data_IF_987424329714
#
_entry.id   IF_987424329714
#
_cell.length_a   1.000
_cell.length_b   1.000
_cell.length_c   1.000
_cell.angle_alpha   90.00
_cell.angle_beta   90.00
_cell.angle_gamma   90.00
#
_symmetry.space_group_name_H-M   'P 1'
#
loop_
_entity.id
_entity.type
_entity.pdbx_description
1 polymer ?
#
# COMPACT_ATOMS: atom_id res chain seq x y z
N UNK A 1 28.01 -20.21 -12.11
CA UNK A 1 27.73 -18.72 -11.59
C UNK A 1 26.46 -19.18 -10.95
N UNK A 2 26.78 -18.76 -9.83
CA UNK A 2 25.81 -18.96 -8.23
C UNK A 2 24.43 -17.99 -9.13
N UNK A 3 23.19 -18.67 -8.92
CA UNK A 3 22.11 -18.24 -9.00
C UNK A 3 21.43 -18.13 -7.57
N UNK A 4 21.05 -16.21 -8.11
CA UNK A 4 20.69 -15.94 -6.28
C UNK A 4 18.97 -16.14 -6.75
N UNK A 5 18.50 -16.88 -5.49
CA UNK A 5 17.18 -17.08 -5.73
C UNK A 5 15.73 -15.85 -5.92
N UNK A 6 16.44 -15.07 -5.29
CA UNK A 6 15.91 -13.76 -5.69
C UNK A 6 15.64 -12.96 -7.26
N UNK A 7 16.48 -13.53 -7.66
CA UNK A 7 16.56 -13.40 -9.02
C UNK A 7 15.85 -14.31 -10.17
N UNK A 8 15.07 -15.33 -9.38
CA UNK A 8 14.28 -16.05 -10.02
C UNK A 8 13.06 -16.24 -8.91
N UNK A 9 12.54 -15.36 -8.45
CA UNK A 9 11.22 -15.24 -7.48
C UNK A 9 10.43 -14.86 -9.21
N UNK A 10 9.32 -16.15 -8.87
CA UNK A 10 7.94 -15.77 -9.98
C UNK A 10 7.22 -14.78 -9.41
N UNK A 11 7.94 -13.47 -10.40
CA UNK A 11 7.28 -12.12 -10.97
C UNK A 11 6.00 -12.38 -11.03
N UNK A 12 5.13 -11.49 -9.98
CA UNK A 12 3.14 -10.87 -10.56
C UNK A 12 3.93 -10.93 -12.00
N UNK A 13 3.03 -11.21 -13.01
CA UNK A 13 3.10 -10.64 -14.29
C UNK A 13 1.95 -9.29 -13.69
N UNK A 14 2.22 -8.00 -14.88
CA UNK A 14 1.34 -7.24 -15.19
C UNK A 14 -0.43 -7.47 -15.18
N UNK A 15 -0.48 -8.44 -16.24
CA UNK A 15 -2.07 -8.85 -15.89
C UNK A 15 -2.33 -9.62 -14.88
N UNK A 16 -2.24 -10.14 -13.73
CA UNK A 16 -2.15 -11.19 -12.74
C UNK A 16 -2.40 -9.65 -11.51
N UNK A 17 -1.04 -8.60 -11.90
CA UNK A 17 -1.28 -8.25 -10.81
C UNK A 17 -2.38 -6.46 -10.73
N UNK A 18 -2.87 -6.10 -12.21
CA UNK A 18 -4.23 -5.69 -12.54
C UNK A 18 -5.41 -6.47 -11.72
N UNK A 19 -5.02 -7.84 -12.28
CA UNK A 19 -6.20 -8.58 -11.16
C UNK A 19 -6.09 -8.56 -10.18
N UNK A 20 -5.06 -8.39 -8.99
CA UNK A 20 -5.04 -8.79 -8.13
C UNK A 20 -5.45 -7.56 -6.78
N UNK A 21 -4.81 -6.39 -7.56
CA UNK A 21 -4.80 -5.25 -6.91
C UNK A 21 -5.23 -4.24 -8.07
N UNK A 22 -5.83 -4.19 -9.45
CA UNK A 22 -6.07 -2.87 -10.05
C UNK A 22 -6.94 -1.88 -9.46
N UNK A 23 -7.62 -1.89 -8.10
CA UNK A 23 -8.55 -1.26 -7.90
C UNK A 23 -8.13 -0.72 -6.19
N UNK A 24 -8.58 0.63 -5.97
CA UNK A 24 -8.26 1.19 -4.90
C UNK A 24 -8.66 -0.14 -3.81
N UNK A 25 -9.94 -0.30 -3.93
CA UNK A 25 -9.92 -1.48 -2.63
C UNK A 25 -9.87 -2.89 -2.71
N UNK A 26 -9.29 -3.40 -3.91
CA UNK A 26 -8.35 -4.53 -3.67
C UNK A 26 -7.02 -4.01 -2.56
N UNK A 27 -6.58 -2.88 -3.58
CA UNK A 27 -4.75 -2.70 -2.73
C UNK A 27 -5.51 -2.05 -0.60
N UNK A 28 -6.67 -1.70 -0.63
CA UNK A 28 -6.91 -1.38 0.84
C UNK A 28 -6.65 -2.84 1.74
N UNK A 29 -7.93 -3.89 0.82
CA UNK A 29 -7.60 -5.02 1.10
C UNK A 29 -6.29 -5.91 0.97
N UNK A 30 -5.22 -5.56 0.54
CA UNK A 30 -4.41 -6.31 0.49
C UNK A 30 -3.58 -5.66 1.46
N UNK A 31 -3.24 -3.90 1.73
CA UNK A 31 -2.71 -3.56 2.45
C UNK A 31 -3.15 -4.04 3.87
N UNK A 32 -4.53 -4.08 4.33
CA UNK A 32 -4.55 -4.58 5.42
C UNK A 32 -4.66 -5.76 5.84
N UNK A 33 -4.31 -6.86 4.65
CA UNK A 33 -4.29 -8.06 5.24
C UNK A 33 -2.26 -8.17 5.75
N UNK A 34 -1.63 -7.46 4.64
CA UNK A 34 -0.11 -7.44 5.14
C UNK A 34 0.54 -6.73 6.42
N UNK A 35 -0.61 -5.89 7.09
CA UNK A 35 -0.63 -4.61 7.98
C UNK A 35 -0.73 -5.49 9.41
N UNK A 36 -2.09 -6.82 8.98
CA UNK A 36 -2.32 -7.37 10.11
C UNK A 36 -3.03 -8.38 9.77
N UNK A 37 -1.81 -9.61 9.81
CA UNK A 37 -1.91 -10.94 9.54
C UNK A 37 -2.99 -11.92 10.22
N UNK A 38 -2.30 -11.46 11.81
CA UNK A 38 -3.36 -12.31 13.15
C UNK A 38 -4.73 -11.61 13.37
N UNK A 39 -5.01 -10.89 12.42
CA UNK A 39 -5.94 -9.66 13.02
C UNK A 39 -5.65 -8.34 13.45
N UNK A 40 -6.47 -7.38 13.63
CA UNK A 40 -5.99 -5.92 14.12
C UNK A 40 -6.04 -5.59 15.47
N UNK A 41 -4.61 -4.87 15.88
CA UNK A 41 -4.79 -4.60 17.10
C UNK A 41 -4.66 -3.19 17.30
N UNK A 42 -5.48 -2.41 18.52
CA UNK A 42 -4.57 -1.51 18.68
C UNK A 42 -3.16 -0.78 19.17
N UNK A 43 -3.05 -0.09 19.01
CA UNK A 43 -1.15 0.06 18.90
C UNK A 43 -0.89 0.57 20.26
N UNK A 44 -1.95 1.55 20.71
CA UNK A 44 -1.90 1.81 22.54
C UNK A 44 -2.28 0.93 23.39
N UNK A 45 -3.59 -0.09 23.44
CA UNK A 45 -3.53 -0.80 24.27
C UNK A 45 -3.76 -2.64 23.87
N UNK A 46 -3.67 -2.80 22.73
CA UNK A 46 -3.75 -4.08 22.07
C UNK A 46 -5.35 -4.89 22.02
N UNK A 47 -6.03 -3.93 22.53
CA UNK A 47 -7.43 -4.21 21.22
C UNK A 47 -7.82 -4.81 20.31
N UNK A 48 -8.67 -5.50 20.30
CA UNK A 48 -9.45 -5.80 19.71
C UNK A 48 -10.92 -4.59 18.85
N UNK A 49 -11.44 -4.61 19.59
CA UNK A 49 -12.90 -3.81 19.54
C UNK A 49 -12.69 -2.75 18.96
N UNK A 50 -13.21 -2.37 17.81
CA UNK A 50 -13.12 -1.30 17.30
C UNK A 50 -14.18 -0.87 16.31
N UNK A 51 -14.77 0.28 16.34
CA UNK A 51 -15.67 1.09 14.81
C UNK A 51 -15.20 1.77 14.02
N UNK A 52 -15.38 1.52 12.72
CA UNK A 52 -15.26 2.14 11.42
C UNK A 52 -16.29 4.02 11.21
N UNK A 53 -15.19 4.49 10.86
CA UNK A 53 -15.79 5.81 10.89
C UNK A 53 -14.83 6.39 9.37
N UNK A 54 -15.97 7.37 8.88
CA UNK A 54 -15.46 7.98 7.17
C UNK A 54 -15.17 8.91 7.56
N UNK A 55 -14.57 9.56 7.39
CA UNK A 55 -14.24 10.87 7.87
C UNK A 55 -13.19 11.65 6.35
N UNK A 56 -13.82 12.85 5.74
CA UNK A 56 -13.01 13.02 4.54
C UNK A 56 -12.44 12.18 3.63
N UNK A 57 -13.74 11.49 2.95
CA UNK A 57 -13.16 10.15 2.37
C UNK A 57 -12.10 8.88 2.46
N UNK A 58 -11.35 9.24 4.00
CA UNK A 58 -10.57 8.15 4.95
C UNK A 58 -11.43 7.58 5.78
N UNK A 59 -10.80 6.10 5.60
CA UNK A 59 -11.30 5.03 6.68
C UNK A 59 -10.51 4.94 7.65
N UNK A 60 -11.36 5.43 9.04
CA UNK A 60 -10.60 5.29 10.36
C UNK A 60 -11.15 4.56 11.00
N UNK A 61 -10.35 3.56 12.05
CA UNK A 61 -10.18 2.80 12.64
C UNK A 61 -10.68 3.21 13.99
N UNK A 62 -11.34 3.13 14.75
CA UNK A 62 -11.29 3.56 16.15
C UNK A 62 -11.47 2.09 17.28
N UNK A 63 -10.59 2.75 17.92
CA UNK A 63 -10.61 1.25 19.11
C UNK A 63 -11.73 1.30 20.27
N UNK A 64 -12.56 0.66 20.15
CA UNK A 64 -13.61 1.03 21.52
C UNK A 64 -13.34 0.92 23.02
N UNK A 65 -11.92 0.16 23.35
CA UNK A 65 -11.45 0.42 24.89
C UNK A 65 -10.40 1.45 24.51
N UNK A 66 -9.77 2.40 24.26
CA UNK A 66 -8.94 3.72 24.64
C UNK A 66 -9.68 4.47 23.64
N UNK A 67 -10.68 4.40 22.86
CA UNK A 67 -10.55 5.50 21.78
C UNK A 67 -9.99 6.05 20.83
N UNK A 68 -8.93 5.46 21.08
CA UNK A 68 -7.65 5.94 19.73
C UNK A 68 -8.08 5.47 18.58
N UNK A 69 -7.96 6.56 17.53
CA UNK A 69 -8.52 6.27 16.07
C UNK A 69 -6.72 6.74 15.48
N UNK A 70 -7.02 5.10 14.60
CA UNK A 70 -5.96 5.31 13.39
C UNK A 70 -6.38 4.77 11.92
N UNK A 71 -5.86 5.10 11.09
CA UNK A 71 -6.41 4.98 10.07
C UNK A 71 -5.53 3.40 9.29
N UNK A 72 -5.76 3.15 7.75
CA UNK A 72 -5.38 2.06 7.58
C UNK A 72 -3.52 2.36 7.28
N UNK A 73 -3.27 3.53 6.90
CA UNK A 73 -2.10 3.91 6.04
C UNK A 73 -1.24 4.49 6.97
N UNK A 74 -1.81 4.82 8.95
CA UNK A 74 -1.08 5.03 9.52
C UNK A 74 0.10 4.51 10.08
N UNK A 75 1.39 5.32 10.61
CA UNK A 75 2.31 4.35 10.33
C UNK A 75 3.01 3.44 8.97
N UNK A 76 2.74 4.03 8.24
CA UNK A 76 3.10 3.19 7.30
C UNK A 76 3.91 4.00 6.23
N UNK A 77 4.46 3.82 5.03
CA UNK A 77 5.25 4.82 4.12
C UNK A 77 4.36 5.39 3.05
N UNK A 78 2.71 4.81 3.66
CA UNK A 78 1.63 5.51 2.37
C UNK A 78 1.13 6.89 3.73
N UNK A 79 1.48 6.80 4.88
CA UNK A 79 1.00 7.77 5.80
C UNK A 79 1.75 9.55 5.01
N UNK A 80 -0.22 10.03 5.36
CA UNK A 80 0.33 11.58 4.47
C UNK A 80 -0.03 11.68 3.04
N UNK A 81 0.23 10.32 2.16
CA UNK A 81 0.38 10.43 0.88
C UNK A 81 -1.55 11.11 0.22
N UNK A 82 -0.77 12.11 -0.89
CA UNK A 82 -2.02 12.09 -1.76
C UNK A 82 -2.34 11.25 -2.82
N UNK A 83 -1.88 10.50 -3.04
CA UNK A 83 -1.78 9.68 -3.84
C UNK A 83 -2.58 8.38 -3.54
N UNK A 84 -3.00 7.89 -4.59
CA UNK A 84 -4.18 6.83 -4.36
C UNK A 84 -3.43 5.48 -4.14
N UNK A 85 -3.80 4.45 -3.08
CA UNK A 85 -2.64 3.38 -2.99
C UNK A 85 -2.74 2.39 -3.51
N UNK A 86 -3.50 2.57 -4.83
CA UNK A 86 -3.22 1.75 -6.43
C UNK A 86 -1.76 2.47 -7.13
N UNK A 87 -1.61 3.62 -6.66
CA UNK A 87 -0.44 4.30 -7.65
C UNK A 87 1.03 3.61 -6.57
N UNK A 88 0.51 3.79 -5.77
CA UNK A 88 1.50 3.12 -4.75
C UNK A 88 1.94 1.49 -4.71
N UNK A 89 1.08 0.87 -5.49
CA UNK A 89 0.91 -0.97 -5.68
C UNK A 89 1.72 -1.02 -7.10
N UNK A 90 1.57 -0.26 -7.74
CA UNK A 90 2.14 -0.05 -9.05
C UNK A 90 3.55 -0.02 -9.02
N UNK A 91 4.07 1.14 -7.93
CA UNK A 91 4.78 1.85 -8.40
C UNK A 91 5.59 0.82 -6.81
N UNK A 92 5.22 -0.49 -6.32
CA UNK A 92 6.49 -1.55 -5.50
C UNK A 92 6.17 -2.62 -6.61
N UNK A 93 5.44 -2.90 -7.43
CA UNK A 93 5.04 -3.83 -8.15
C UNK A 93 6.62 -3.71 -9.79
N UNK A 94 6.80 -2.55 -9.66
CA UNK A 94 7.54 -1.74 -10.51
C UNK A 94 9.17 -1.74 -10.13
N UNK A 95 9.13 -1.79 -8.99
CA UNK A 95 10.22 -1.42 -8.16
C UNK A 95 10.96 -2.70 -7.17
N UNK A 96 10.08 -3.53 -6.98
CA UNK A 96 10.50 -5.10 -6.02
C UNK A 96 11.37 -6.19 -7.45
N UNK A 97 10.73 -6.30 -8.42
CA UNK A 97 11.42 -7.30 -9.15
C UNK A 97 12.60 -7.16 -10.24
N UNK A 98 12.96 -6.01 -10.21
CA UNK A 98 14.02 -5.28 -10.97
C UNK A 98 15.35 -5.29 -9.94
N UNK A 99 16.47 -5.50 -11.05
CA UNK A 99 17.71 -6.09 -10.62
C UNK A 99 18.18 -4.87 -10.59
N UNK A 100 18.01 -3.98 -11.36
CA UNK A 100 18.38 -2.89 -11.79
C UNK A 100 17.75 -1.70 -11.60
N UNK A 101 18.05 -0.77 -9.96
CA UNK A 101 17.28 0.52 -9.45
C UNK A 101 17.12 1.25 -10.95
N UNK A 102 15.19 1.34 -10.92
CA UNK A 102 14.73 1.93 -11.92
C UNK A 102 15.09 3.81 -11.32
N UNK A 103 15.16 4.40 -12.68
CA UNK A 103 15.41 5.82 -12.52
C UNK A 103 13.61 6.10 -11.78
N UNK A 104 13.84 7.42 -10.91
CA UNK A 104 12.94 8.26 -10.53
C UNK A 104 11.77 8.85 -11.69
N UNK A 105 12.75 9.16 -12.35
CA UNK A 105 11.83 10.07 -13.98
C UNK A 105 11.00 8.52 -14.82
N UNK A 106 11.44 7.96 -14.71
CA UNK A 106 11.26 6.81 -15.50
C UNK A 106 9.94 5.88 -14.47
N UNK A 107 9.86 5.81 -13.63
CA UNK A 107 8.75 5.50 -12.16
C UNK A 107 7.76 6.65 -12.57
N UNK A 108 8.23 7.97 -12.45
CA UNK A 108 7.10 8.37 -12.93
C UNK A 108 6.15 8.45 -14.13
N UNK A 109 6.24 8.57 -15.16
CA UNK A 109 6.24 8.32 -16.42
C UNK A 109 5.24 6.57 -16.25
N UNK A 110 6.12 5.66 -15.87
CA UNK A 110 5.03 4.91 -15.58
C UNK A 110 3.89 4.75 -14.93
N UNK A 111 3.64 5.78 -14.07
CA UNK A 111 2.62 6.24 -12.90
C UNK A 111 1.94 7.11 -13.22
N UNK A 112 2.02 8.30 -13.99
CA UNK A 112 1.88 9.20 -14.61
C UNK A 112 1.25 10.20 -13.17
N UNK A 113 2.52 10.38 -13.09
CA UNK A 113 2.28 11.11 -12.03
C UNK A 113 3.58 12.42 -12.04
N UNK A 114 3.64 13.71 -11.64
CA UNK A 114 4.42 14.85 -11.23
C UNK A 114 4.80 14.90 -9.72
N UNK A 115 6.37 15.17 -10.14
CA UNK A 115 6.87 15.81 -8.60
C UNK A 115 6.29 17.58 -7.92
N UNK A 116 6.37 17.87 -8.86
CA UNK A 116 5.84 19.44 -9.12
C UNK A 116 4.19 19.36 -7.99
N UNK A 117 3.44 18.58 -8.63
CA UNK A 117 2.27 17.70 -8.54
C UNK A 117 1.91 16.40 -8.32
N UNK A 118 1.57 16.02 -7.42
CA UNK A 118 1.43 14.27 -6.84
C UNK A 118 0.45 14.19 -7.73
N UNK A 119 -1.30 14.75 -8.21
CA UNK A 119 -2.12 13.91 -8.45
C UNK A 119 -1.83 13.70 -9.69
N UNK A 120 -2.33 12.42 -10.27
CA UNK A 120 -1.92 11.96 -11.66
C UNK A 120 -3.00 13.05 -12.39
N UNK A 121 -2.27 13.06 -14.01
CA UNK A 121 -3.01 13.53 -14.71
C UNK A 121 -3.99 13.17 -15.49
#
# INVERSE_FOLDING_TARGET
>A
MSTNAVQLQAGLSMPEFFASDGTEAKCYRALYQWRWPQGVRCPCCAGRARSRLKRGGTIHSQCSACRHQTSLIAGTMFQGTKLPLRTWMLALHLLTPTKTNMAALELMRHLDINYLDPTPR
#
